data_IF_515748429851
#
_entry.id   IF_515748429851
#
_cell.length_a   1.000
_cell.length_b   1.000
_cell.length_c   1.000
_cell.angle_alpha   90.00
_cell.angle_beta   90.00
_cell.angle_gamma   90.00
#
_symmetry.space_group_name_H-M   'P 1'
#
loop_
_entity.id
_entity.type
_entity.pdbx_description
1 polymer ?
#
# COMPACT_ATOMS: atom_id res chain seq x y z
N UNK A 1 0.60 8.03 -0.76
CA UNK A 1 0.46 7.25 0.63
C UNK A 1 -0.45 6.91 0.67
N UNK A 2 -1.03 5.86 1.72
CA UNK A 2 -2.15 5.11 1.76
C UNK A 2 -2.15 5.49 3.32
N UNK A 3 -3.12 6.37 3.85
CA UNK A 3 -3.44 6.63 5.35
C UNK A 3 -4.24 5.81 6.09
N UNK A 4 -4.11 5.45 6.58
CA UNK A 4 -5.20 4.22 7.47
C UNK A 4 -5.74 4.57 8.90
N UNK A 5 -6.82 4.09 8.54
CA UNK A 5 -7.19 4.25 10.56
C UNK A 5 -6.65 3.17 11.35
N UNK A 6 -6.34 3.54 12.48
CA UNK A 6 -5.34 2.26 13.92
C UNK A 6 -5.96 1.38 14.08
N UNK A 7 -7.80 1.54 14.22
CA UNK A 7 -8.81 0.29 14.01
C UNK A 7 -7.86 -1.10 13.10
N UNK A 8 -7.32 -0.46 12.13
CA UNK A 8 -7.14 -1.44 10.75
C UNK A 8 -5.83 -1.60 10.13
N UNK A 9 -4.84 -0.94 11.31
CA UNK A 9 -3.12 -0.54 10.79
C UNK A 9 -2.71 -1.84 10.88
N UNK A 10 -3.21 -2.50 11.80
CA UNK A 10 -2.79 -4.27 12.00
C UNK A 10 -3.16 -5.22 10.85
N UNK A 11 -4.31 -4.62 10.10
CA UNK A 11 -4.79 -5.64 8.44
C UNK A 11 -3.56 -5.43 7.57
N UNK A 12 -3.06 -4.40 7.74
CA UNK A 12 -2.03 -3.88 6.48
C UNK A 12 -0.70 -4.97 6.08
N UNK A 13 -1.11 -5.78 5.05
CA UNK A 13 0.06 -7.15 4.98
C UNK A 13 1.16 -6.46 4.00
N UNK A 14 0.70 -5.26 3.26
CA UNK A 14 2.04 -4.65 2.93
C UNK A 14 1.92 -2.89 2.50
N UNK A 15 2.45 -2.43 2.12
CA UNK A 15 2.83 -1.11 1.70
C UNK A 15 4.09 -0.57 1.15
N UNK A 16 3.92 -0.68 -0.20
CA UNK A 16 5.39 -0.38 -0.73
C UNK A 16 4.99 -0.02 -2.31
N UNK A 17 6.20 1.31 -2.79
CA UNK A 17 6.46 1.40 -3.73
C UNK A 17 6.31 -0.07 -5.12
N UNK A 18 6.14 0.31 -5.85
CA UNK A 18 6.18 -0.85 -7.00
C UNK A 18 7.37 -0.18 -8.44
N UNK A 19 7.60 -1.28 -8.85
CA UNK A 19 8.52 -1.10 -10.26
C UNK A 19 7.63 -0.74 -11.44
N UNK A 20 7.61 0.40 -11.79
CA UNK A 20 6.63 1.43 -12.99
C UNK A 20 7.54 1.49 -13.73
N UNK A 21 8.97 1.10 -14.10
CA UNK A 21 9.44 0.73 -15.36
C UNK A 21 10.38 1.91 -15.38
N UNK A 22 11.01 2.46 -16.54
CA UNK A 22 11.96 3.60 -16.79
C UNK A 22 11.82 4.97 -16.14
N UNK A 23 10.35 5.25 -16.08
CA UNK A 23 9.98 6.42 -15.68
C UNK A 23 9.63 6.02 -14.03
N UNK A 24 9.78 7.09 -13.21
CA UNK A 24 9.78 6.46 -11.60
C UNK A 24 9.40 8.39 -10.56
N UNK A 25 9.13 9.23 -11.65
CA UNK A 25 8.78 10.31 -10.96
C UNK A 25 7.72 10.53 -9.97
N UNK A 26 7.02 9.34 -10.17
CA UNK A 26 5.50 8.93 -9.37
C UNK A 26 5.12 7.71 -9.17
N UNK A 27 5.93 7.51 -8.61
CA UNK A 27 5.72 5.32 -8.47
C UNK A 27 5.02 5.11 -7.64
N UNK A 28 3.78 3.92 -8.31
CA UNK A 28 2.41 3.31 -7.66
C UNK A 28 2.77 3.04 -6.50
N UNK A 29 2.36 3.15 -5.13
CA UNK A 29 2.02 2.39 -3.96
C UNK A 29 1.15 1.41 -3.88
N UNK A 30 1.58 0.08 -3.79
CA UNK A 30 0.51 -0.80 -3.72
C UNK A 30 0.58 -0.81 -1.85
N UNK A 31 -0.85 -1.18 -1.84
CA UNK A 31 -1.59 -1.77 -0.30
C UNK A 31 -2.34 -2.85 -0.69
N UNK A 32 -1.57 -3.92 -0.03
CA UNK A 32 -2.62 -5.09 0.10
C UNK A 32 -2.85 -5.19 1.57
N UNK A 33 -4.01 -5.51 1.76
CA UNK A 33 -4.88 -5.73 2.76
C UNK A 33 -5.93 -6.20 3.23
N UNK A 34 -5.89 -7.14 4.46
CA UNK A 34 -6.70 -8.44 5.06
C UNK A 34 -8.28 -8.11 5.36
N UNK A 35 -9.14 -8.14 5.16
CA UNK A 35 -11.05 -7.57 5.57
C UNK A 35 -11.14 -8.63 5.37
N UNK A 36 -10.94 -10.02 5.92
CA UNK A 36 -11.56 -10.63 6.56
C UNK A 36 -13.22 -10.49 6.79
N UNK A 37 -13.94 -11.10 6.52
CA UNK A 37 -15.74 -10.84 6.60
C UNK A 37 -15.84 -12.15 6.95
#
# INVERSE_FOLDING_TARGET
YWLVSDRIADRVLKSEMIDSGPRQDHTPILLEIDLQI
#
